data_IF_786985332340
#
_entry.id   IF_786985332340
#
_cell.length_a   1.000
_cell.length_b   1.000
_cell.length_c   1.000
_cell.angle_alpha   90.00
_cell.angle_beta   90.00
_cell.angle_gamma   90.00
#
_symmetry.space_group_name_H-M   'P 1'
#
loop_
_entity.id
_entity.type
_entity.pdbx_description
1 polymer ?
#
# COMPACT_ATOMS: atom_id res chain seq x y z
N UNK A 1 -32.67 1.98 0.44
CA UNK A 1 -31.70 0.75 1.08
C UNK A 1 -32.11 1.01 2.05
N UNK A 2 -32.78 -0.41 2.63
CA UNK A 2 -32.54 -0.79 4.18
C UNK A 2 -31.00 -0.81 5.10
N UNK A 3 -30.88 -0.62 5.75
CA UNK A 3 -29.99 -0.64 6.82
C UNK A 3 -29.16 -1.91 6.77
N UNK A 4 -29.97 -2.90 7.03
CA UNK A 4 -29.57 -4.39 7.16
C UNK A 4 -29.18 -4.82 5.35
N UNK A 5 -29.25 -4.25 4.23
CA UNK A 5 -28.96 -4.86 3.17
C UNK A 5 -28.17 -4.32 2.93
N UNK A 6 -27.51 -3.11 2.99
CA UNK A 6 -25.90 -2.91 3.08
C UNK A 6 -25.25 -3.58 3.51
N UNK A 7 -25.15 -3.26 5.31
CA UNK A 7 -24.18 -4.33 5.84
C UNK A 7 -24.09 -5.93 5.26
N UNK A 8 -25.21 -6.08 4.72
CA UNK A 8 -24.98 -7.52 4.17
C UNK A 8 -23.75 -7.40 2.43
N UNK A 9 -24.35 -6.37 1.99
CA UNK A 9 -23.30 -6.07 0.71
C UNK A 9 -22.11 -5.98 0.97
N UNK A 10 -22.15 -5.03 2.26
CA UNK A 10 -20.64 -4.88 2.26
C UNK A 10 -19.90 -6.23 2.94
N UNK A 11 -20.45 -6.90 3.81
CA UNK A 11 -19.54 -8.16 4.50
C UNK A 11 -19.49 -9.22 3.33
N UNK A 12 -20.55 -8.99 2.44
CA UNK A 12 -20.29 -10.07 1.15
C UNK A 12 -18.88 -9.52 0.40
N UNK A 13 -19.10 -8.18 -0.17
CA UNK A 13 -17.58 -7.77 -0.32
C UNK A 13 -16.27 -7.62 0.05
N UNK A 14 -16.30 -8.16 1.59
CA UNK A 14 -15.42 -7.81 2.07
C UNK A 14 -14.98 -9.23 2.07
N UNK A 15 -15.67 -10.58 1.72
CA UNK A 15 -15.40 -11.74 1.80
C UNK A 15 -15.25 -12.25 0.31
N UNK A 16 -15.66 -11.38 -0.65
CA UNK A 16 -15.23 -11.62 -1.98
C UNK A 16 -13.84 -11.05 -2.29
N UNK A 17 -13.45 -10.27 -1.35
CA UNK A 17 -11.93 -9.89 -1.63
C UNK A 17 -10.96 -10.83 -0.91
N UNK A 18 -11.72 -11.93 0.02
CA UNK A 18 -10.46 -12.38 0.61
C UNK A 18 -10.52 -11.54 2.08
N UNK A 19 -10.59 -10.77 2.51
CA UNK A 19 -10.33 -10.11 3.82
C UNK A 19 -11.33 -11.06 4.75
N UNK A 20 -10.39 -12.08 5.09
CA UNK A 20 -11.07 -12.55 6.69
C UNK A 20 -10.98 -11.78 7.72
N UNK A 21 -12.45 -11.59 8.28
CA UNK A 21 -12.67 -10.56 9.22
C UNK A 21 -11.55 -10.78 10.45
N UNK A 22 -10.45 -9.87 10.60
CA UNK A 22 -9.65 -10.55 12.15
C UNK A 22 -10.38 -10.65 13.16
N UNK A 23 -10.40 -12.03 13.45
CA UNK A 23 -11.01 -12.43 14.84
C UNK A 23 -10.21 -11.61 15.65
N UNK A 24 -10.42 -10.75 16.10
CA UNK A 24 -9.80 -10.01 17.45
C UNK A 24 -10.15 -10.21 18.51
N UNK A 25 -9.64 -10.91 18.93
CA UNK A 25 -10.33 -10.90 21.16
C UNK A 25 -10.57 -9.08 21.07
N UNK A 26 -11.41 -8.58 21.12
CA UNK A 26 -11.26 -7.58 21.94
C UNK A 26 -10.55 -6.84 22.57
N UNK A 27 -9.19 -6.33 22.88
CA UNK A 27 -8.39 -6.06 23.48
C UNK A 27 -9.16 -5.10 24.42
N UNK A 28 -9.82 -5.44 25.37
CA UNK A 28 -10.04 -4.93 26.53
C UNK A 28 -8.87 -3.92 27.56
N UNK A 29 -8.46 -3.01 26.90
CA UNK A 29 -8.01 -1.36 27.50
C UNK A 29 -7.11 -0.72 26.79
N UNK A 30 -7.68 0.48 27.02
CA UNK A 30 -7.25 1.74 26.77
C UNK A 30 -5.22 1.93 26.72
N UNK A 31 -4.91 2.38 25.40
CA UNK A 31 -3.30 2.10 25.05
C UNK A 31 -3.12 3.89 25.93
N UNK A 32 -3.86 4.38 26.28
CA UNK A 32 -3.48 5.75 27.15
C UNK A 32 -3.35 5.19 28.59
N UNK A 33 -3.38 3.85 28.89
CA UNK A 33 -2.50 3.89 30.24
C UNK A 33 -1.45 3.41 30.49
N UNK A 34 -0.65 2.77 29.50
CA UNK A 34 1.18 2.67 29.09
C UNK A 34 1.62 4.21 28.86
N UNK A 35 1.84 4.60 29.42
CA UNK A 35 2.40 5.91 30.06
C UNK A 35 3.88 6.10 29.20
N UNK A 36 3.96 5.81 27.61
CA UNK A 36 4.80 6.23 26.84
C UNK A 36 4.45 6.26 25.44
N UNK A 37 3.95 6.27 25.14
CA UNK A 37 3.07 6.37 23.40
C UNK A 37 3.16 8.07 22.85
N UNK A 38 4.03 8.82 23.04
CA UNK A 38 3.88 9.90 22.31
C UNK A 38 5.31 10.54 21.58
N UNK A 39 4.63 11.55 21.19
CA UNK A 39 6.07 11.57 20.13
C UNK A 39 6.58 12.94 20.98
N UNK A 40 8.13 12.74 21.31
CA UNK A 40 9.33 13.78 21.62
C UNK A 40 8.64 15.10 21.49
N UNK A 41 9.03 15.78 22.54
CA UNK A 41 7.92 17.08 22.34
C UNK A 41 8.67 18.10 21.18
N UNK A 42 10.12 18.26 21.46
CA UNK A 42 10.94 18.76 20.48
C UNK A 42 10.55 18.37 18.97
N UNK A 43 10.25 16.83 19.13
CA UNK A 43 10.21 16.62 17.60
C UNK A 43 8.57 16.60 17.22
N UNK A 44 7.64 16.74 17.81
CA UNK A 44 6.53 17.24 17.88
C UNK A 44 6.51 18.75 17.75
N UNK A 45 6.62 19.76 18.37
CA UNK A 45 6.57 21.31 17.52
C UNK A 45 7.53 21.06 16.48
N UNK A 46 8.64 20.51 16.33
CA UNK A 46 9.54 20.45 14.98
C UNK A 46 8.25 20.29 13.76
N UNK A 47 7.34 19.24 13.55
CA UNK A 47 6.76 19.05 13.02
C UNK A 47 5.59 19.72 12.94
N UNK A 48 4.78 20.09 13.81
CA UNK A 48 3.66 21.41 14.13
C UNK A 48 4.39 22.54 12.78
N UNK A 49 5.22 22.64 13.52
CA UNK A 49 5.82 24.09 12.47
C UNK A 49 5.76 23.92 11.34
N UNK A 50 6.33 23.03 10.65
CA UNK A 50 6.26 22.63 9.44
C UNK A 50 5.43 22.09 8.89
N UNK A 51 4.86 21.75 9.18
CA UNK A 51 3.23 21.14 8.69
C UNK A 51 2.33 22.85 8.71
N UNK A 52 2.55 23.25 9.62
CA UNK A 52 1.99 24.76 9.62
C UNK A 52 2.00 25.59 8.60
N UNK A 53 3.51 26.01 8.34
CA UNK A 53 4.56 26.53 6.94
C UNK A 53 3.71 25.90 5.63
N UNK A 54 3.73 24.50 6.18
CA UNK A 54 3.91 23.83 4.43
C UNK A 54 2.00 24.48 4.19
N UNK A 55 0.97 23.59 5.13
CA UNK A 55 -0.36 24.54 4.75
C UNK A 55 -0.80 25.68 4.30
N UNK A 56 0.43 26.99 4.75
CA UNK A 56 -0.05 28.00 4.57
C UNK A 56 0.68 28.45 3.07
N UNK A 57 1.61 27.28 2.43
CA UNK A 57 1.91 27.83 1.01
C UNK A 57 1.18 27.66 0.30
N UNK A 58 1.88 28.32 -1.20
CA UNK A 58 1.02 28.10 -2.77
C UNK A 58 1.37 26.83 -2.82
N UNK A 59 2.25 25.67 -2.78
CA UNK A 59 2.68 24.41 -3.12
C UNK A 59 1.56 23.37 -1.76
N UNK A 60 0.95 23.97 -0.79
CA UNK A 60 0.29 23.11 -0.36
C UNK A 60 -1.23 23.57 -1.10
N UNK A 61 -1.86 24.87 -1.39
CA UNK A 61 -2.82 25.07 -1.94
C UNK A 61 -2.80 24.68 -3.15
N UNK A 62 -1.76 24.38 -4.57
CA UNK A 62 -2.04 23.81 -5.64
C UNK A 62 -1.59 22.15 -5.51
N UNK A 63 -1.54 21.22 -4.53
CA UNK A 63 -1.26 19.95 -4.21
C UNK A 63 -2.98 19.66 -3.89
N UNK A 64 -3.97 19.91 -3.19
CA UNK A 64 -5.11 20.19 -2.63
C UNK A 64 -5.76 20.62 -3.80
N UNK A 65 -5.63 21.32 -4.83
CA UNK A 65 -6.62 21.48 -5.96
C UNK A 65 -6.39 20.57 -7.13
N UNK A 66 -5.19 20.41 -6.90
CA UNK A 66 -4.63 18.82 -8.24
C UNK A 66 -5.63 17.77 -7.81
N UNK A 67 -5.56 17.30 -6.41
CA UNK A 67 -5.16 16.04 -5.84
C UNK A 67 -6.18 14.87 -6.68
N UNK A 68 -7.80 15.85 -7.31
CA UNK A 68 -9.00 14.76 -8.02
C UNK A 68 -8.20 14.32 -9.53
N UNK A 69 -7.41 14.90 -9.71
CA UNK A 69 -6.59 14.71 -10.98
C UNK A 69 -5.21 14.00 -10.65
N UNK A 70 -4.22 13.71 -10.24
CA UNK A 70 -3.10 13.64 -10.21
C UNK A 70 -2.94 11.75 -10.23
N UNK A 71 -1.75 11.27 -10.72
CA UNK A 71 -2.11 10.24 -10.65
C UNK A 71 -0.74 9.60 -9.46
N UNK A 72 -0.57 8.11 -9.22
CA UNK A 72 -0.04 7.73 -8.06
C UNK A 72 1.85 8.27 -8.55
N UNK A 73 1.69 8.27 -9.34
CA UNK A 73 3.41 8.80 -10.02
C UNK A 73 3.31 10.65 -9.21
N UNK A 74 2.57 11.04 -10.14
CA UNK A 74 2.38 12.83 -9.84
C UNK A 74 2.58 13.06 -8.04
N UNK A 75 1.28 12.26 -7.75
CA UNK A 75 1.73 12.49 -5.76
C UNK A 75 3.12 11.98 -5.40
N UNK A 76 3.87 11.20 -5.61
CA UNK A 76 4.65 10.42 -4.79
C UNK A 76 5.92 11.46 -5.29
N UNK A 77 5.88 12.52 -6.38
CA UNK A 77 6.62 13.57 -7.14
C UNK A 77 6.18 14.72 -6.03
N UNK A 78 5.24 15.12 -5.93
CA UNK A 78 4.76 16.07 -5.38
C UNK A 78 4.80 15.93 -3.97
N UNK A 79 4.70 14.80 -3.16
CA UNK A 79 4.98 14.61 -1.35
C UNK A 79 6.80 14.82 -1.38
N UNK A 80 7.39 14.19 -1.96
CA UNK A 80 8.57 13.88 -2.25
C UNK A 80 9.34 15.80 -2.07
N UNK A 81 8.93 16.07 -3.09
CA UNK A 81 9.48 17.86 -3.54
C UNK A 81 9.15 18.58 -1.99
N UNK A 82 7.85 18.58 -1.78
CA UNK A 82 7.54 18.73 -0.38
C UNK A 82 8.23 18.52 1.37
N UNK A 83 8.18 17.13 1.29
CA UNK A 83 9.08 16.78 2.16
C UNK A 83 10.41 16.89 2.35
N UNK A 84 11.32 17.06 0.71
CA UNK A 84 12.66 17.07 0.62
C UNK A 84 12.81 18.79 0.51
N UNK A 85 11.56 19.11 0.48
CA UNK A 85 11.47 20.83 0.25
C UNK A 85 12.15 21.79 1.71
N UNK A 86 12.08 23.26 1.44
CA UNK A 86 12.45 24.49 2.58
C UNK A 86 11.75 23.90 3.57
N UNK A 87 10.15 23.58 3.53
CA UNK A 87 9.02 23.32 4.92
C UNK A 87 9.66 22.41 5.83
N UNK A 88 10.18 21.19 5.30
CA UNK A 88 10.44 20.29 6.27
C UNK A 88 11.70 19.99 6.73
N UNK A 89 12.96 20.82 5.33
CA UNK A 89 14.67 20.70 5.63
C UNK A 89 15.01 20.76 7.12
N UNK A 90 14.57 21.77 8.15
CA UNK A 90 15.17 21.75 9.25
C UNK A 90 14.36 20.40 9.84
N UNK A 91 13.48 19.80 9.61
CA UNK A 91 12.27 18.82 10.52
C UNK A 91 13.54 17.31 10.15
N UNK A 92 14.08 17.35 8.48
CA UNK A 92 14.45 16.29 7.74
C UNK A 92 16.19 16.23 8.65
N UNK A 93 16.86 17.64 9.02
CA UNK A 93 17.79 17.57 9.68
C UNK A 93 18.27 17.38 10.92
N UNK A 94 16.60 17.51 12.02
CA UNK A 94 16.89 17.36 13.07
C UNK A 94 16.55 15.64 13.23
N UNK A 95 15.99 15.06 12.40
CA UNK A 95 15.46 13.88 12.85
C UNK A 95 17.04 12.99 12.47
N UNK A 96 17.84 13.34 11.94
CA UNK A 96 19.50 12.77 11.29
C UNK A 96 20.64 12.98 12.80
N UNK A 97 19.97 14.26 13.91
CA UNK A 97 20.85 14.51 14.60
C UNK A 97 19.53 14.34 16.12
N UNK A 98 19.37 12.81 16.34
CA UNK A 98 18.48 13.04 17.72
C UNK A 98 18.55 14.21 18.47
N UNK A 99 19.92 13.89 18.95
CA UNK A 99 20.10 15.13 20.52
C UNK A 99 19.82 16.44 20.43
N UNK A 100 19.29 16.86 19.31
CA UNK A 100 18.82 18.25 19.01
C UNK A 100 17.32 18.46 18.97
N UNK A 101 16.56 17.14 19.02
CA UNK A 101 14.84 17.22 19.21
C UNK A 101 14.95 16.81 20.48
N UNK A 102 15.99 16.89 22.06
CA UNK A 102 15.89 16.30 22.91
C UNK A 102 15.02 14.60 22.75
N UNK A 103 15.26 14.13 21.76
CA UNK A 103 14.39 12.51 21.78
C UNK A 103 15.74 11.34 22.63
N UNK A 104 14.30 11.24 24.08
CA UNK A 104 14.76 10.25 24.64
C UNK A 104 15.32 8.71 23.29
N UNK A 105 16.41 7.58 22.95
CA UNK A 105 15.88 7.39 21.94
C UNK A 105 15.48 5.72 22.68
N UNK A 106 15.60 5.55 24.05
CA UNK A 106 14.72 4.06 24.69
C UNK A 106 13.17 4.52 24.54
N UNK A 107 12.67 5.64 24.39
CA UNK A 107 11.44 5.71 23.84
C UNK A 107 10.88 5.99 23.10
N UNK A 108 11.62 7.08 21.66
CA UNK A 108 11.12 6.55 20.02
C UNK A 108 12.43 7.13 19.48
N UNK A 109 12.54 6.23 18.47
CA UNK A 109 14.00 6.53 17.73
C UNK A 109 13.04 6.24 16.06
N UNK A 110 12.67 7.55 15.02
CA UNK A 110 12.44 7.54 14.34
C UNK A 110 13.00 7.08 13.08
N UNK A 111 13.36 6.20 12.61
CA UNK A 111 14.17 5.55 11.55
C UNK A 111 13.70 5.86 10.35
N UNK A 112 12.55 6.13 9.65
CA UNK A 112 11.87 7.03 8.31
C UNK A 112 10.70 7.90 9.02
N UNK A 113 10.21 9.34 7.69
CA UNK A 113 9.63 10.01 8.26
C UNK A 113 8.65 9.89 6.85
N UNK A 114 7.11 10.32 6.97
CA UNK A 114 6.33 10.23 5.79
C UNK A 114 5.82 11.98 5.51
N UNK A 115 5.41 12.02 4.27
CA UNK A 115 4.61 13.29 4.17
C UNK A 115 3.54 12.04 3.82
N UNK A 116 1.84 12.30 3.89
CA UNK A 116 1.37 12.00 2.94
C UNK A 116 -0.13 12.97 3.52
N UNK A 117 -1.26 12.39 2.41
CA UNK A 117 -2.45 12.95 2.49
C UNK A 117 -3.42 11.75 3.53
N UNK A 118 -3.66 12.01 4.79
CA UNK A 118 -5.10 11.16 5.39
C UNK A 118 -6.21 11.39 4.86
N UNK A 119 -6.83 10.77 4.61
CA UNK A 119 -8.48 11.07 4.75
C UNK A 119 -9.63 10.06 5.13
N UNK A 120 -10.55 10.59 5.50
CA UNK A 120 -11.42 10.33 6.66
C UNK A 120 -12.85 9.98 5.51
N UNK A 121 -13.81 8.99 5.44
CA UNK A 121 -15.12 9.36 5.00
C UNK A 121 -15.79 8.43 6.05
N UNK A 122 -16.61 9.38 6.75
CA UNK A 122 -17.85 8.51 7.80
C UNK A 122 -19.61 8.46 7.22
N UNK A 123 -20.04 7.75 7.26
CA UNK A 123 -21.37 7.85 6.94
C UNK A 123 -22.25 7.16 8.03
N UNK A 124 -21.60 6.25 8.82
CA UNK A 124 -22.15 4.84 10.11
C UNK A 124 -21.26 4.08 9.92
N UNK A 125 -20.42 3.62 8.47
CA UNK A 125 -19.13 2.63 8.76
C UNK A 125 -18.05 3.58 8.23
N UNK A 126 -16.89 4.21 8.32
CA UNK A 126 -16.09 4.82 7.95
C UNK A 126 -14.87 3.92 7.09
N UNK A 127 -14.28 4.72 6.30
CA UNK A 127 -13.12 4.43 5.13
C UNK A 127 -12.34 5.06 5.82
N UNK A 128 -11.31 5.08 6.47
CA UNK A 128 -9.83 5.50 6.78
C UNK A 128 -9.00 5.34 5.79
N UNK A 129 -8.04 6.33 5.08
CA UNK A 129 -7.27 6.07 4.08
C UNK A 129 -6.06 7.26 3.97
N UNK A 130 -4.64 6.54 3.90
CA UNK A 130 -3.53 7.37 3.80
C UNK A 130 -2.50 7.01 2.82
N UNK A 131 -2.51 8.19 2.13
CA UNK A 131 -1.00 7.68 1.25
C UNK A 131 0.09 8.90 0.88
N UNK A 132 1.22 8.59 1.34
CA UNK A 132 2.09 9.75 0.91
C UNK A 132 3.80 9.02 0.80
N UNK A 133 4.39 9.51 0.35
CA UNK A 133 5.43 9.14 0.76
C UNK A 133 6.50 9.37 1.74
N UNK A 134 7.11 8.64 1.77
CA UNK A 134 8.23 8.10 3.37
C UNK A 134 9.83 7.57 2.81
N UNK A 135 10.39 8.16 3.50
CA UNK A 135 12.08 8.37 3.67
C UNK A 135 12.95 8.24 4.82
N UNK A 136 13.73 6.82 4.58
CA UNK A 136 14.32 6.92 5.49
C UNK A 136 15.50 7.46 6.02
N UNK A 137 16.33 7.89 7.27
CA UNK A 137 17.35 8.78 7.53
C UNK A 137 18.32 8.69 6.77
N UNK A 138 18.69 7.29 6.08
CA UNK A 138 19.87 7.34 5.60
C UNK A 138 19.28 7.12 3.64
N UNK A 139 18.29 7.70 3.58
CA UNK A 139 17.72 8.67 2.25
C UNK A 139 17.60 6.99 1.27
N UNK A 140 16.70 6.25 2.13
CA UNK A 140 16.07 5.20 1.07
C UNK A 140 14.72 5.48 1.23
N UNK A 141 13.74 5.52 0.19
CA UNK A 141 12.39 6.30 0.02
C UNK A 141 11.52 5.32 -0.75
N UNK A 142 10.37 5.29 0.14
CA UNK A 142 9.28 4.96 -1.30
C UNK A 142 7.79 5.45 -1.05
N UNK A 143 6.71 5.36 -1.77
CA UNK A 143 5.42 5.01 -1.10
C UNK A 143 4.69 4.67 -0.60
N UNK A 144 4.05 5.21 0.02
CA UNK A 144 3.33 4.52 1.53
C UNK A 144 1.64 4.52 0.97
N UNK A 145 1.02 3.73 1.23
CA UNK A 145 -0.32 3.69 1.31
C UNK A 145 -0.78 2.45 2.18
N UNK A 146 -1.90 3.07 3.15
CA UNK A 146 -2.76 2.46 3.96
C UNK A 146 -4.36 2.83 4.18
N UNK A 147 -5.02 2.02 4.67
CA UNK A 147 -6.38 2.31 5.02
C UNK A 147 -6.85 1.23 6.46
N UNK A 148 -8.22 1.67 6.59
CA UNK A 148 -8.71 0.79 7.54
C UNK A 148 -10.32 1.24 7.30
N UNK A 149 -11.29 0.11 8.03
CA UNK A 149 -12.73 0.34 8.52
C UNK A 149 -12.96 1.08 9.79
N UNK A 150 -13.52 2.11 9.69
CA UNK A 150 -13.95 2.69 11.10
C UNK A 150 -15.71 2.03 11.37
N UNK A 151 -16.53 2.44 12.69
CA UNK A 151 -17.69 2.11 12.76
C UNK A 151 -17.96 3.00 13.43
N UNK A 152 -17.50 4.80 13.36
CA UNK A 152 -18.03 5.91 13.54
C UNK A 152 -19.55 6.40 13.11
N UNK A 153 -20.62 7.30 14.32
CA UNK A 153 -21.79 7.53 14.09
C UNK A 153 -21.34 9.21 13.47
N UNK A 154 -20.49 9.79 12.58
CA UNK A 154 -20.09 11.13 12.01
C UNK A 154 -20.30 10.90 10.93
N UNK A 155 -20.54 12.16 9.88
CA UNK A 155 -20.95 12.75 8.78
C UNK A 155 -20.18 13.27 8.33
N UNK A 156 -18.11 12.85 7.93
CA UNK A 156 -17.78 13.94 7.26
C UNK A 156 -17.12 13.55 5.77
N UNK A 157 -16.21 14.16 4.91
CA UNK A 157 -15.24 13.88 4.76
C UNK A 157 -14.21 14.80 4.78
N UNK A 158 -13.31 14.36 5.66
CA UNK A 158 -11.66 15.10 6.13
C UNK A 158 -10.70 14.53 5.63
N UNK A 159 -9.70 15.66 5.09
CA UNK A 159 -8.18 14.99 4.42
C UNK A 159 -7.94 16.15 4.62
N UNK A 160 -6.65 16.15 5.06
CA UNK A 160 -5.43 16.84 4.82
C UNK A 160 -4.06 16.72 4.73
N UNK A 161 -3.15 17.14 4.91
CA UNK A 161 -1.72 16.15 5.06
C UNK A 161 -1.12 16.34 6.51
N UNK A 162 -0.51 15.12 6.40
CA UNK A 162 0.36 14.60 8.02
C UNK A 162 1.53 14.28 7.50
N UNK A 163 2.21 14.43 8.81
CA UNK A 163 3.57 13.99 8.58
C UNK A 163 3.70 12.49 9.73
N UNK A 164 4.12 11.63 8.84
CA UNK A 164 4.14 10.42 9.84
C UNK A 164 6.08 9.93 10.61
N UNK A 165 5.79 9.25 11.36
CA UNK A 165 7.25 9.28 11.93
C UNK A 165 7.33 7.67 12.49
N UNK A 166 8.18 6.95 11.56
CA UNK A 166 8.13 5.48 12.12
C UNK A 166 9.34 4.92 12.61
N UNK A 167 9.21 3.53 13.46
CA UNK A 167 10.41 3.11 13.91
C UNK A 167 11.06 2.28 13.56
N UNK A 168 10.51 1.84 11.93
CA UNK A 168 10.85 0.74 10.79
C UNK A 168 11.15 1.76 9.57
N UNK A 169 12.30 0.66 8.85
CA UNK A 169 12.82 1.14 7.77
C UNK A 169 11.62 0.98 6.48
N UNK A 170 11.84 2.27 5.41
CA UNK A 170 10.93 1.93 4.33
C UNK A 170 10.46 0.52 3.74
N UNK A 171 11.65 -0.51 4.13
CA UNK A 171 11.82 -1.45 3.24
C UNK A 171 11.10 -2.69 4.19
N UNK A 172 10.75 -2.03 4.94
CA UNK A 172 10.27 -2.73 6.88
C UNK A 172 8.83 -2.37 6.91
N UNK A 173 7.96 -1.48 5.99
CA UNK A 173 6.69 -1.41 6.17
C UNK A 173 5.50 -1.73 5.74
N UNK A 174 5.12 -3.22 6.39
CA UNK A 174 4.24 -3.63 5.67
C UNK A 174 3.37 -4.02 6.93
N UNK A 175 2.46 -4.93 6.82
CA UNK A 175 1.81 -5.81 7.76
C UNK A 175 0.29 -4.49 8.43
N UNK A 176 -0.31 -5.25 9.57
CA UNK A 176 -1.45 -4.66 10.17
C UNK A 176 -0.57 -4.19 10.95
N UNK A 177 -1.31 -2.45 11.39
CA UNK A 177 -1.07 -1.49 12.30
C UNK A 177 -2.25 -1.16 12.98
N UNK A 178 -2.34 -1.23 14.37
CA UNK A 178 -3.47 -1.51 15.55
C UNK A 178 -3.14 -0.13 15.43
N UNK A 179 -4.15 1.78 15.38
CA UNK A 179 -4.18 2.73 15.83
C UNK A 179 -4.96 2.72 16.65
N UNK A 180 -4.88 3.84 17.61
CA UNK A 180 -5.39 4.68 18.76
C UNK A 180 -5.31 6.07 18.26
N UNK A 181 -6.45 7.13 18.01
CA UNK A 181 -6.45 8.33 18.42
C UNK A 181 -5.84 8.66 19.21
N UNK A 182 -4.86 9.84 19.34
CA UNK A 182 -4.42 10.19 20.84
C UNK A 182 -4.97 11.69 20.93
N UNK A 183 -5.84 12.41 20.98
CA UNK A 183 -6.06 13.69 20.89
C UNK A 183 -5.61 14.23 21.99
N UNK A 184 -5.16 15.60 21.83
CA UNK A 184 -4.36 16.39 22.35
C UNK A 184 -4.54 17.54 22.75
N UNK A 185 -5.57 17.76 23.89
CA UNK A 185 -6.94 18.83 24.07
C UNK A 185 -5.44 19.52 24.88
N UNK A 186 -3.99 20.47 24.33
CA UNK A 186 -3.80 21.70 24.84
C UNK A 186 -4.02 23.07 23.53
N UNK A 187 -4.91 22.97 23.34
CA UNK A 187 -5.81 24.23 22.39
C UNK A 187 -4.58 24.27 21.54
N UNK A 188 -3.66 23.87 20.91
CA UNK A 188 -3.17 24.04 19.58
C UNK A 188 -3.54 23.78 18.14
N UNK A 189 -4.41 23.07 18.32
CA UNK A 189 -5.00 22.33 17.50
C UNK A 189 -4.50 21.14 16.72
N UNK A 190 -3.40 20.12 17.49
CA UNK A 190 -2.76 19.36 16.94
C UNK A 190 -3.12 18.00 16.92
N UNK A 191 -3.11 17.20 16.14
CA UNK A 191 -3.75 16.07 16.58
C UNK A 191 -2.42 15.00 16.11
N UNK A 192 -2.90 14.15 17.07
CA UNK A 192 -1.69 12.90 16.89
C UNK A 192 -2.56 11.46 16.87
N UNK A 193 -1.80 10.16 15.88
CA UNK A 193 -2.23 9.25 15.70
C UNK A 193 -1.47 8.25 15.83
N UNK A 194 -1.73 7.19 16.84
CA UNK A 194 -0.46 6.52 17.11
C UNK A 194 -0.48 5.14 16.92
N UNK A 195 -0.02 4.33 16.51
CA UNK A 195 0.11 2.92 15.58
C UNK A 195 0.85 1.73 16.11
N UNK A 196 0.33 0.98 16.32
CA UNK A 196 1.44 -0.29 16.85
C UNK A 196 1.65 -1.27 16.00
N UNK A 197 2.60 -1.66 15.52
CA UNK A 197 2.87 -2.55 14.63
C UNK A 197 4.00 -4.27 15.46
N UNK A 198 2.87 -5.12 15.55
CA UNK A 198 3.80 -6.59 16.42
C UNK A 198 3.30 -5.84 18.26
N UNK A 199 2.46 -5.19 18.67
CA UNK A 199 2.30 -5.09 19.93
C UNK A 199 2.92 -3.65 20.49
N UNK A 200 4.22 -3.27 19.76
CA UNK A 200 4.78 -1.92 19.87
C UNK A 200 4.72 -0.84 19.37
N UNK A 201 4.74 0.35 19.98
CA UNK A 201 4.67 1.93 18.85
C UNK A 201 5.84 1.59 18.03
N UNK A 202 5.09 2.03 16.36
CA UNK A 202 5.58 2.24 15.09
C UNK A 202 5.15 3.07 14.40
N UNK A 203 4.23 3.75 14.42
CA UNK A 203 4.12 4.89 13.81
C UNK A 203 3.09 5.90 14.78
N UNK A 204 3.85 6.90 14.61
CA UNK A 204 3.04 8.20 15.02
C UNK A 204 2.92 9.63 13.73
N UNK A 205 1.37 9.26 13.66
CA UNK A 205 0.94 10.70 12.10
C UNK A 205 1.05 11.83 13.23
N UNK A 206 1.06 13.24 12.55
CA UNK A 206 0.86 14.51 13.09
C UNK A 206 0.44 15.29 12.51
N UNK A 207 -0.84 15.87 12.89
CA UNK A 207 -2.20 16.39 11.36
C UNK A 207 -2.18 17.94 12.52
N UNK A 208 -2.42 18.63 11.72
CA UNK A 208 -2.70 20.29 12.22
C UNK A 208 -4.57 20.51 11.68
N UNK A 209 -5.46 20.69 12.54
CA UNK A 209 -6.40 20.59 12.46
C UNK A 209 -7.45 19.39 11.31
N UNK A 210 -6.58 18.12 11.57
CA UNK A 210 -7.72 17.25 10.82
C UNK A 210 -8.98 16.47 12.01
N UNK A 211 -10.21 16.91 12.01
CA UNK A 211 -10.96 16.44 12.65
C UNK A 211 -11.39 14.85 12.90
N UNK A 212 -9.66 14.19 13.34
CA UNK A 212 -9.79 13.08 13.53
C UNK A 212 -10.58 13.05 15.17
N UNK A 213 -12.03 12.45 15.09
CA UNK A 213 -13.08 12.61 16.26
C UNK A 213 -12.57 12.28 17.70
N UNK A 214 -12.95 12.99 18.63
CA UNK A 214 -12.98 12.66 19.97
C UNK A 214 -13.03 11.12 20.50
N UNK A 215 -13.58 10.14 19.79
CA UNK A 215 -14.25 9.26 19.78
C UNK A 215 -13.29 7.70 19.58
N UNK A 216 -12.45 7.66 20.68
CA UNK A 216 -11.91 6.37 20.65
C UNK A 216 -12.54 4.82 20.37
N UNK A 217 -12.21 4.77 18.45
CA UNK A 217 -12.08 3.56 18.22
C UNK A 217 -11.02 3.29 18.00
N UNK A 218 -10.21 1.72 18.53
CA UNK A 218 -9.25 1.33 17.62
C UNK A 218 -9.35 0.42 16.45
N UNK A 219 -8.43 1.28 15.63
CA UNK A 219 -9.10 0.99 13.96
C UNK A 219 -7.53 0.30 13.81
N UNK A 220 -7.58 -1.05 12.94
CA UNK A 220 -6.85 -1.64 12.89
C UNK A 220 -6.41 -1.21 11.04
N UNK A 221 -5.59 -0.49 10.89
CA UNK A 221 -5.16 0.35 9.59
C UNK A 221 -4.02 -0.69 9.05
N UNK A 222 -3.97 -0.94 7.60
CA UNK A 222 -3.20 -2.12 7.04
C UNK A 222 -2.27 -0.52 6.44
N UNK A 223 -0.89 -1.25 5.92
CA UNK A 223 0.42 0.05 5.34
C UNK A 223 1.31 -1.01 4.97
N UNK A 224 1.20 -0.43 3.36
CA UNK A 224 2.44 -1.48 2.81
C UNK A 224 3.30 -0.15 2.13
N UNK A 225 4.85 -0.57 2.04
CA UNK A 225 5.34 0.02 0.86
C UNK A 225 5.27 -0.40 -0.56
N UNK A 226 5.10 0.69 -1.78
CA UNK A 226 5.16 0.40 -3.21
C UNK A 226 6.63 1.00 -3.81
N UNK A 227 6.79 0.27 -4.52
CA UNK A 227 8.42 0.24 -5.14
C UNK A 227 8.09 0.89 -6.43
N UNK A 228 8.96 1.97 -6.09
CA UNK A 228 8.92 2.92 -7.67
C UNK A 228 9.22 2.36 -8.89
N UNK A 229 8.35 2.84 -9.96
CA UNK A 229 8.19 1.89 -11.04
C UNK A 229 7.45 1.36 -11.51
N UNK A 230 6.57 0.46 -10.26
CA UNK A 230 5.75 -0.42 -10.14
C UNK A 230 4.45 0.11 -9.99
N UNK A 231 3.42 0.09 -10.92
CA UNK A 231 1.78 0.40 -10.35
C UNK A 231 1.06 -0.24 -9.87
N UNK A 232 -0.05 -0.05 -8.82
CA UNK A 232 -0.87 -0.99 -8.09
C UNK A 232 -1.67 -1.78 -9.62
N UNK A 233 -2.14 -2.63 -8.85
CA UNK A 233 -2.58 -3.67 -10.22
C UNK A 233 -3.91 -2.89 -10.74
N UNK A 234 -4.82 -1.80 -10.31
CA UNK A 234 -5.51 -1.10 -10.72
C UNK A 234 -4.78 0.08 -11.79
N UNK A 235 -5.57 -0.66 -13.53
CA UNK A 235 -5.73 0.49 -14.22
C UNK A 235 -6.17 0.87 -14.52
N UNK A 236 -6.52 2.52 -14.49
CA UNK A 236 -7.23 3.88 -14.76
C UNK A 236 -8.00 3.02 -16.32
N UNK A 237 -9.10 3.88 -16.48
CA UNK A 237 -9.65 3.82 -17.62
C UNK A 237 -10.46 2.82 -18.31
N UNK A 238 -11.02 3.08 -19.73
CA UNK A 238 -11.88 2.23 -20.29
C UNK A 238 -10.59 1.58 -21.66
N UNK A 239 -11.04 -0.05 -21.26
CA UNK A 239 -10.42 -0.68 -22.65
C UNK A 239 -11.32 -1.45 -23.38
N UNK A 240 -10.52 -1.67 -24.58
CA UNK A 240 -11.68 -2.97 -25.25
C UNK A 240 -11.45 -4.58 -25.08
N UNK A 241 -10.50 -4.94 -24.46
CA UNK A 241 -9.99 -6.22 -23.79
C UNK A 241 -9.60 -6.35 -22.81
N UNK A 242 -10.07 -7.39 -22.03
CA UNK A 242 -9.64 -8.17 -20.62
C UNK A 242 -9.01 -9.36 -20.98
N UNK A 243 -7.82 -9.63 -20.27
CA UNK A 243 -7.40 -10.91 -19.84
C UNK A 243 -7.16 -11.41 -18.36
N UNK A 244 -8.22 -12.07 -18.06
CA UNK A 244 -8.74 -12.98 -16.68
C UNK A 244 -6.55 -14.14 -16.83
N UNK A 245 -5.85 -13.52 -15.38
CA UNK A 245 -4.54 -14.89 -15.53
C UNK A 245 -5.67 -15.72 -14.36
N UNK A 246 -6.11 -16.88 -14.75
CA UNK A 246 -6.92 -18.13 -14.50
C UNK A 246 -5.70 -18.58 -13.23
N UNK A 247 -5.01 -19.10 -13.82
CA UNK A 247 -4.35 -20.81 -12.92
C UNK A 247 -2.91 -20.73 -13.63
N UNK A 248 -1.94 -20.24 -12.64
CA UNK A 248 -0.85 -20.78 -13.12
C UNK A 248 -0.43 -22.18 -12.38
N UNK A 249 0.24 -22.67 -12.67
CA UNK A 249 0.56 -24.20 -12.62
C UNK A 249 2.25 -24.35 -13.09
N UNK A 250 2.88 -24.93 -11.73
CA UNK A 250 4.55 -25.48 -11.58
C UNK A 250 4.73 -26.94 -12.41
N UNK A 251 5.35 -26.50 -13.34
CA UNK A 251 5.36 -27.76 -13.98
C UNK A 251 6.77 -28.23 -13.40
N UNK A 252 8.04 -27.90 -13.66
CA UNK A 252 9.54 -27.91 -13.48
C UNK A 252 9.99 -26.68 -12.66
N UNK A 253 10.47 -26.86 -10.94
CA UNK A 253 10.99 -26.02 -10.13
C UNK A 253 12.30 -25.85 -10.29
N UNK A 254 12.91 -24.95 -9.59
CA UNK A 254 14.14 -24.63 -9.85
C UNK A 254 14.78 -25.19 -8.14
N UNK A 255 13.98 -24.19 -7.50
CA UNK A 255 14.20 -25.37 -6.12
C UNK A 255 12.85 -25.78 -5.53
N UNK A 256 13.15 -26.19 -4.31
CA UNK A 256 12.05 -26.70 -3.74
C UNK A 256 10.77 -26.27 -3.88
N UNK A 257 10.96 -24.92 -3.57
CA UNK A 257 9.92 -23.60 -4.15
C UNK A 257 10.47 -22.29 -4.46
N UNK A 258 10.51 -22.14 -5.85
CA UNK A 258 9.97 -21.09 -6.35
C UNK A 258 9.16 -20.04 -6.13
N UNK A 259 9.84 -18.52 -5.85
CA UNK A 259 8.54 -17.73 -4.93
C UNK A 259 8.53 -16.73 -6.62
N UNK A 260 7.52 -16.65 -7.23
CA UNK A 260 7.27 -16.10 -8.38
C UNK A 260 5.95 -15.11 -7.97
N UNK A 261 6.88 -13.90 -9.60
CA UNK A 261 5.41 -12.42 -9.56
C UNK A 261 5.51 -12.57 -11.22
N UNK A 262 4.82 -11.97 -11.65
CA UNK A 262 4.15 -11.43 -12.75
C UNK A 262 5.16 -9.69 -12.76
N UNK A 263 5.26 -9.32 -13.67
CA UNK A 263 4.94 -7.87 -14.37
C UNK A 263 4.30 -8.13 -15.59
N UNK A 264 3.44 -7.06 -15.95
CA UNK A 264 2.98 -7.05 -17.26
C UNK A 264 2.67 -4.86 -17.26
N UNK A 265 2.26 -5.34 -19.20
CA UNK A 265 1.98 -4.29 -19.48
C UNK A 265 1.39 -4.12 -20.40
N UNK A 266 0.92 -3.38 -21.00
CA UNK A 266 -0.50 -2.84 -21.99
C UNK A 266 0.12 -2.31 -23.54
N UNK A 267 -1.16 -2.11 -24.62
CA UNK A 267 -0.11 -1.36 -25.40
C UNK A 267 0.67 -1.06 -26.13
N UNK A 268 1.91 -1.99 -25.41
CA UNK A 268 3.58 -1.76 -25.80
C UNK A 268 4.11 -0.75 -25.01
N UNK A 269 3.40 0.18 -23.95
CA UNK A 269 3.71 1.01 -23.22
C UNK A 269 4.85 0.37 -21.49
N UNK A 270 5.97 0.14 -21.85
CA UNK A 270 7.09 -0.23 -20.87
C UNK A 270 7.25 0.67 -19.69
N UNK A 271 6.81 1.70 -19.69
CA UNK A 271 7.04 2.51 -18.84
C UNK A 271 6.03 2.32 -17.62
N UNK A 272 4.84 2.09 -17.92
CA UNK A 272 3.91 1.68 -16.87
C UNK A 272 3.46 0.00 -16.70
N UNK A 273 4.61 -0.33 -15.60
CA UNK A 273 4.76 -1.84 -15.13
C UNK A 273 4.11 -1.97 -14.11
N UNK A 274 3.23 -2.83 -14.45
CA UNK A 274 1.95 -2.95 -12.83
C UNK A 274 2.28 -4.90 -12.54
N UNK A 275 2.44 -5.00 -11.76
CA UNK A 275 3.56 -6.24 -10.92
C UNK A 275 1.89 -7.33 -10.36
N UNK A 276 2.09 -8.28 -10.45
CA UNK A 276 1.11 -8.98 -9.08
C UNK A 276 1.66 -10.56 -8.99
N UNK A 277 1.75 -10.66 -7.46
CA UNK A 277 1.06 -10.19 -6.52
C UNK A 277 1.43 -9.03 -6.38
N UNK A 278 0.87 -7.77 -5.87
CA UNK A 278 1.47 -6.55 -5.62
C UNK A 278 2.82 -6.59 -4.91
N UNK A 279 2.73 -7.87 -4.13
CA UNK A 279 3.50 -7.78 -3.23
C UNK A 279 4.26 -9.33 -2.74
N UNK A 280 5.69 -9.10 -2.57
CA UNK A 280 6.08 -10.50 -2.37
C UNK A 280 5.72 -11.22 -3.98
N UNK A 281 6.46 -12.74 -3.98
CA UNK A 281 5.81 -13.87 -4.49
C UNK A 281 5.19 -14.91 -4.08
N UNK A 282 4.60 -15.75 -4.82
CA UNK A 282 3.66 -16.81 -4.90
C UNK A 282 4.50 -17.65 -4.60
N UNK A 283 4.57 -18.46 -3.46
CA UNK A 283 5.33 -19.74 -3.39
C UNK A 283 5.00 -20.60 -4.32
N UNK A 284 5.65 -21.55 -5.33
CA UNK A 284 5.34 -21.90 -5.77
C UNK A 284 6.32 -23.76 -5.80
N UNK A 285 5.84 -25.37 -6.48
CA UNK A 285 6.90 -26.25 -6.72
C UNK A 285 6.41 -26.53 -7.40
N UNK A 286 6.69 -27.79 -7.68
CA UNK A 286 6.53 -29.30 -8.71
C UNK A 286 5.16 -29.82 -8.01
N UNK A 287 4.37 -30.31 -8.34
CA UNK A 287 3.78 -31.20 -8.56
C UNK A 287 3.70 -32.52 -7.51
N UNK A 288 3.88 -32.48 -6.26
CA UNK A 288 4.44 -33.77 -5.58
C UNK A 288 2.83 -34.32 -5.26
N UNK A 289 3.40 -35.59 -4.19
CA UNK A 289 1.65 -36.25 -3.32
C UNK A 289 0.30 -34.73 -2.72
N UNK A 290 1.36 -33.95 -2.50
CA UNK A 290 0.25 -32.75 -2.15
C UNK A 290 0.77 -31.78 -3.28
N UNK A 291 -0.54 -31.36 -3.80
CA UNK A 291 -0.56 -30.25 -5.11
C UNK A 291 -1.14 -28.81 -4.44
N UNK A 292 -0.59 -28.59 -3.18
CA UNK A 292 -1.64 -26.85 -3.08
C UNK A 292 -0.82 -25.81 -3.46
N UNK A 293 1.15 -26.31 -3.63
CA UNK A 293 1.56 -24.94 -3.86
C UNK A 293 2.23 -25.45 -5.12
N UNK A 294 1.75 -26.67 -6.37
CA UNK A 294 2.08 -27.15 -7.62
C UNK A 294 1.16 -25.92 -8.59
N UNK A 295 -0.23 -25.35 -8.25
CA UNK A 295 -1.57 -24.42 -8.58
C UNK A 295 -1.34 -23.09 -8.04
N UNK A 296 -1.75 -22.56 -8.36
CA UNK A 296 -2.10 -20.88 -8.11
C UNK A 296 -3.11 -20.13 -8.60
N UNK A 297 -4.30 -20.07 -8.47
CA UNK A 297 -5.33 -19.83 -8.89
C UNK A 297 -4.82 -18.13 -8.66
N UNK A 298 -4.84 -17.17 -9.51
CA UNK A 298 -4.33 -15.87 -10.04
C UNK A 298 -5.05 -14.99 -9.37
N UNK A 299 -6.51 -15.29 -10.44
CA UNK A 299 -7.55 -14.42 -10.37
C UNK A 299 -7.68 -12.68 -10.99
N UNK A 300 -6.16 -12.41 -11.52
CA UNK A 300 -6.03 -11.33 -11.75
C UNK A 300 -6.65 -10.84 -13.64
N UNK A 301 -7.10 -9.60 -13.43
CA UNK A 301 -7.27 -8.60 -14.89
C UNK A 301 -6.85 -8.09 -15.24
N UNK A 302 -6.16 -7.77 -16.31
CA UNK A 302 -5.74 -6.78 -17.25
C UNK A 302 -6.53 -6.27 -17.99
N UNK A 303 -6.42 -4.91 -18.42
CA UNK A 303 -7.13 -4.31 -19.29
C UNK A 303 -5.90 -4.15 -20.43
N UNK A 304 -6.27 -3.96 -21.60
CA UNK A 304 -5.54 -3.53 -22.87
C UNK A 304 -6.38 -3.40 -24.56
N UNK A 305 -5.48 -2.77 -25.57
CA UNK A 305 -6.70 -2.36 -26.58
C UNK A 305 -5.77 -3.49 -27.74
N UNK A 306 -4.60 -3.60 -27.58
CA UNK A 306 -3.39 -3.70 -28.95
C UNK A 306 -2.60 -4.60 -28.41
N UNK A 307 -2.04 -4.95 -27.02
CA UNK A 307 -1.37 -6.24 -26.47
C UNK A 307 -1.41 -5.59 -25.33
N UNK A 308 -0.87 -7.69 -24.75
CA UNK A 308 -0.51 -7.72 -23.38
C UNK A 308 0.75 -8.30 -23.07
N UNK A 309 1.65 -8.24 -22.50
CA UNK A 309 2.86 -8.49 -22.58
C UNK A 309 3.00 -8.92 -20.75
N UNK A 310 3.38 -9.66 -20.83
CA UNK A 310 3.25 -10.48 -19.38
C UNK A 310 4.97 -11.28 -19.16
N UNK A 311 5.89 -10.83 -18.19
CA UNK A 311 6.70 -11.47 -17.90
C UNK A 311 6.64 -11.88 -16.32
N UNK A 312 7.34 -12.96 -16.10
CA UNK A 312 7.40 -14.31 -14.93
C UNK A 312 8.72 -13.82 -14.76
N UNK A 313 8.92 -13.90 -13.48
CA UNK A 313 10.06 -13.79 -12.34
C UNK A 313 9.81 -14.50 -11.31
N UNK A 314 10.92 -15.99 -11.22
CA UNK A 314 11.00 -16.87 -10.52
C UNK A 314 12.66 -16.89 -9.73
N UNK A 315 11.87 -16.52 -8.61
CA UNK A 315 13.26 -16.01 -7.16
C UNK A 315 13.92 -14.79 -8.10
N UNK A 316 15.68 -15.47 -8.32
CA UNK A 316 16.54 -14.55 -9.08
C UNK A 316 16.44 -14.25 -10.50
N UNK A 317 15.04 -15.04 -10.99
CA UNK A 317 15.09 -15.42 -12.53
C UNK A 317 14.33 -14.71 -13.41
N UNK A 318 14.31 -14.16 -14.60
CA UNK A 318 13.75 -13.19 -15.39
C UNK A 318 13.10 -14.27 -16.44
N UNK A 319 12.08 -14.52 -16.80
CA UNK A 319 11.55 -15.52 -17.66
C UNK A 319 11.48 -14.40 -19.64
N UNK A 320 11.30 -15.06 -20.17
CA UNK A 320 10.82 -14.26 -21.54
C UNK A 320 9.78 -13.98 -21.90
N UNK A 321 9.41 -12.66 -22.43
CA UNK A 321 8.39 -11.87 -22.43
C UNK A 321 7.38 -12.23 -23.17
N UNK A 322 5.88 -12.48 -23.35
CA UNK A 322 5.13 -13.51 -23.50
C UNK A 322 4.41 -12.04 -23.99
N UNK A 323 3.88 -12.18 -25.18
CA UNK A 323 3.22 -10.65 -25.26
C UNK A 323 1.26 -12.13 -26.00
N UNK A 324 0.12 -11.17 -25.96
CA UNK A 324 -0.81 -11.72 -25.84
C UNK A 324 -1.32 -10.78 -26.70
N UNK A 325 -2.12 -10.92 -27.75
CA UNK A 325 -2.90 -10.22 -28.81
C UNK A 325 -4.23 -9.94 -29.17
N UNK A 326 -5.40 -9.28 -29.29
CA UNK A 326 -6.62 -9.20 -30.04
C UNK A 326 -6.64 -10.60 -30.87
N UNK A 327 -5.69 -10.67 -32.57
CA UNK A 327 -5.50 -11.50 -32.95
C UNK A 327 -5.55 -12.63 -32.57
N UNK A 328 -5.45 -13.10 -31.02
CA UNK A 328 -5.41 -14.31 -30.41
C UNK A 328 -6.65 -15.02 -30.41
N UNK A 329 -7.79 -13.91 -30.69
CA UNK A 329 -9.34 -14.33 -30.10
C UNK A 329 -9.75 -15.57 -31.27
N UNK A 330 -10.23 -16.44 -30.98
CA UNK A 330 -11.54 -17.66 -31.73
C UNK A 330 -12.53 -17.15 -32.05
N UNK A 331 -13.17 -15.92 -30.94
CA UNK A 331 -14.42 -15.25 -30.96
C UNK A 331 -14.70 -14.38 -29.64
N UNK A 332 -15.65 -14.47 -29.10
CA UNK A 332 -15.80 -13.35 -27.90
C UNK A 332 -15.01 -13.60 -26.76
N UNK A 333 -14.49 -14.68 -26.29
CA UNK A 333 -13.89 -15.42 -25.63
C UNK A 333 -12.96 -16.63 -26.12
N UNK A 334 -11.69 -16.40 -25.53
CA UNK A 334 -10.49 -17.03 -25.88
C UNK A 334 -9.75 -17.53 -24.93
N UNK A 335 -9.19 -18.96 -24.14
CA UNK A 335 -8.24 -19.84 -23.73
C UNK A 335 -7.07 -19.43 -24.55
N UNK A 336 -6.16 -18.95 -23.60
CA UNK A 336 -4.94 -19.36 -24.47
C UNK A 336 -4.05 -19.83 -22.93
N UNK A 337 -3.21 -20.94 -23.05
CA UNK A 337 -2.23 -21.40 -21.93
C UNK A 337 -0.71 -21.10 -22.30
N UNK A 338 -0.34 -20.36 -22.08
CA UNK A 338 1.04 -19.75 -22.11
C UNK A 338 2.35 -20.60 -21.57
N UNK A 339 3.19 -21.43 -21.82
CA UNK A 339 4.22 -21.92 -21.24
C UNK A 339 5.92 -20.71 -21.52
N UNK A 340 6.32 -20.76 -19.89
CA UNK A 340 7.75 -20.68 -19.83
C UNK A 340 8.37 -21.85 -19.88
N UNK A 341 9.82 -21.72 -20.63
CA UNK A 341 10.86 -22.91 -20.32
C UNK A 341 11.77 -22.48 -20.60
N UNK A 342 12.80 -22.48 -19.37
CA UNK A 342 14.47 -21.40 -19.83
C UNK A 342 15.33 -22.59 -19.03
N UNK A 343 16.38 -22.70 -19.51
CA UNK A 343 17.24 -23.53 -18.91
C UNK A 343 18.38 -22.98 -18.40
N UNK A 344 18.45 -22.83 -16.41
CA UNK A 344 19.19 -22.03 -16.32
C UNK A 344 20.67 -22.83 -16.13
N UNK A 345 20.56 -24.38 -16.20
CA UNK A 345 21.80 -24.54 -16.56
C UNK A 345 21.60 -25.93 -17.35
N UNK A 346 23.03 -26.69 -17.40
CA UNK A 346 23.19 -28.17 -18.18
C UNK A 346 21.72 -29.29 -17.67
N UNK A 347 21.31 -29.22 -16.32
CA UNK A 347 20.46 -30.26 -15.30
C UNK A 347 19.15 -30.06 -15.02
N UNK A 348 19.29 -28.27 -14.55
CA UNK A 348 18.12 -27.38 -14.70
C UNK A 348 16.91 -26.80 -15.61
N UNK A 349 16.09 -27.20 -15.70
CA UNK A 349 14.79 -26.61 -16.76
C UNK A 349 13.56 -26.08 -16.06
N UNK A 350 13.38 -24.70 -15.68
CA UNK A 350 12.25 -24.35 -14.99
C UNK A 350 10.95 -24.08 -16.11
N UNK A 351 9.77 -24.69 -15.67
CA UNK A 351 8.77 -24.76 -16.17
C UNK A 351 7.54 -24.30 -15.75
N UNK A 352 6.70 -23.62 -16.25
CA UNK A 352 5.80 -22.99 -16.05
C UNK A 352 4.81 -22.56 -16.88
N UNK A 353 3.14 -22.55 -16.12
CA UNK A 353 1.92 -22.72 -17.73
C UNK A 353 1.08 -22.28 -16.90
N UNK A 354 0.40 -20.94 -17.77
CA UNK A 354 -0.43 -19.95 -17.17
C UNK A 354 -1.81 -20.08 -18.35
N UNK A 355 -2.73 -20.24 -17.53
CA UNK A 355 -4.17 -19.90 -18.35
C UNK A 355 -4.70 -18.69 -18.01
N UNK A 356 -4.95 -18.19 -19.50
CA UNK A 356 -5.29 -16.81 -19.40
C UNK A 356 -6.34 -17.26 -20.61
N UNK A 357 -7.96 -16.49 -19.64
CA UNK A 357 -9.02 -16.19 -20.33
C UNK A 357 -8.87 -14.65 -20.97
N UNK A 358 -9.27 -14.48 -22.31
CA UNK A 358 -9.32 -13.86 -23.03
C UNK A 358 -11.15 -12.83 -23.16
N UNK A 359 -11.35 -11.70 -22.92
CA UNK A 359 -12.97 -11.37 -23.39
C UNK A 359 -12.81 -9.85 -23.81
N UNK A 360 -14.06 -9.79 -24.71
CA UNK A 360 -14.02 -8.08 -25.15
C UNK A 360 -14.60 -7.27 -24.72
N UNK A 361 -14.77 -6.16 -24.19
CA UNK A 361 -15.84 -5.71 -23.05
C UNK A 361 -16.60 -5.11 -23.90
#
# INVERSE_FOLDING_TARGET
MTDTQLQKDLAAAAEHFGFEKPTLERRDGPLSNKSGKRLPQGLRDAAEKALAAYRASPDHAELMAALPQLSLADLHIRFQNALEGPHFASLLQAMRQPEVLEIDTEDFLPQSISLGLMAQAVLILGLSGSIGYVIDTDLKSGLYVGGAFDAGIDAGVEGDVCVGFWKEKVGDLDGIYVGEEVDIDDGTGVTEAAFLHDDELALVFVGVDLGIDDGMENTDFYFFEMEMGRAPIYQPGDATYLAQLITMTCINSKDNYDTIYFEFYADGDDSTLYRYPAWDGYQMCEAQEDTTFSTWTVGLIAKFNTSLTLRLHVGDHTMDDVTVYPSSFGGLHGSITQNWDDKVDAFDEIQYSLDIQLIRN
#
